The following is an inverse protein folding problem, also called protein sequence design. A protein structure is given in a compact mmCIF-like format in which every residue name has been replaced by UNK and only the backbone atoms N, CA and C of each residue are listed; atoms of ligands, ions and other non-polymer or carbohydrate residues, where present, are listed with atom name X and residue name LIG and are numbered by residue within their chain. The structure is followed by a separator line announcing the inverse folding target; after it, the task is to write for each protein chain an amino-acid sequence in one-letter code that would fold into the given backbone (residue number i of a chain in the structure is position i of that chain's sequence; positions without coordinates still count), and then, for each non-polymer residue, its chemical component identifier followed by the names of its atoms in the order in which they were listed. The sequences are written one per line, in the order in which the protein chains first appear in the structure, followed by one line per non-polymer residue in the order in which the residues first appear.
data_IF_033262491689
#
_entry.id   IF_033262491689
#
_cell.length_a   1.000
_cell.length_b   1.000
_cell.length_c   1.000
_cell.angle_alpha   90.00
_cell.angle_beta   90.00
_cell.angle_gamma   90.00
#
_symmetry.space_group_name_H-M   'P 1'
#
loop_
_entity.id
_entity.type
_entity.pdbx_description
1 polymer ?
#
# COMPACT_ATOMS: atom_id res chain seq x y z
N UNK A 1 26.28 -4.33 4.75
CA UNK A 1 26.36 -3.51 3.38
C UNK A 1 27.03 -4.90 2.66
N UNK A 2 26.36 -5.46 2.05
CA UNK A 2 26.71 -6.20 0.82
C UNK A 2 25.37 -6.11 -0.29
N UNK A 3 25.80 -5.34 -1.36
CA UNK A 3 24.98 -4.92 -2.47
C UNK A 3 25.13 -6.27 -3.47
N UNK A 4 24.68 -7.17 -3.11
CA UNK A 4 24.33 -8.33 -4.32
C UNK A 4 24.06 -7.79 -5.61
N UNK A 5 24.36 -7.13 -6.41
CA UNK A 5 23.92 -7.19 -7.70
C UNK A 5 23.24 -7.74 -8.10
N UNK A 6 22.23 -7.92 -7.50
CA UNK A 6 21.25 -8.63 -8.78
C UNK A 6 21.45 -8.52 -10.30
N UNK A 7 21.35 -9.19 -10.94
CA UNK A 7 21.27 -8.95 -12.65
C UNK A 7 20.33 -8.70 -12.55
N UNK A 8 19.62 -7.29 -12.80
CA UNK A 8 18.15 -7.28 -13.13
C UNK A 8 18.59 -7.38 -14.96
N UNK A 9 17.80 -8.45 -15.26
CA UNK A 9 17.28 -8.80 -16.58
C UNK A 9 16.61 -7.15 -17.46
N UNK A 10 16.88 -6.43 -17.97
CA UNK A 10 15.75 -5.41 -18.66
C UNK A 10 15.20 -5.78 -19.60
N UNK A 11 15.11 -6.34 -19.78
CA UNK A 11 14.46 -7.04 -21.13
C UNK A 11 13.04 -7.43 -21.06
N UNK A 12 12.25 -6.82 -20.59
CA UNK A 12 10.57 -6.69 -20.57
C UNK A 12 10.20 -7.63 -21.95
N UNK A 13 9.58 -8.25 -22.33
CA UNK A 13 9.50 -8.94 -23.60
C UNK A 13 8.23 -8.37 -23.49
N UNK A 14 8.18 -8.08 -25.20
CA UNK A 14 6.66 -7.88 -26.23
C UNK A 14 5.38 -8.61 -25.19
N UNK A 15 5.54 -10.00 -24.88
CA UNK A 15 4.70 -10.67 -24.62
C UNK A 15 4.15 -10.62 -23.31
N UNK A 16 5.14 -10.25 -22.19
CA UNK A 16 4.85 -9.37 -20.78
C UNK A 16 4.15 -7.95 -20.60
N UNK A 17 4.49 -7.42 -21.86
CA UNK A 17 3.49 -6.24 -21.72
C UNK A 17 2.65 -6.64 -21.72
N UNK A 18 2.18 -7.46 -22.87
CA UNK A 18 0.89 -7.53 -23.81
C UNK A 18 0.19 -8.58 -22.66
N UNK A 19 0.76 -8.93 -21.51
CA UNK A 19 -0.21 -9.97 -20.48
C UNK A 19 -0.28 -8.93 -19.38
N UNK A 20 0.54 -7.73 -18.82
CA UNK A 20 0.15 -6.56 -18.03
C UNK A 20 -0.82 -5.65 -18.29
N UNK A 21 -1.12 -5.42 -20.11
CA UNK A 21 -2.30 -4.89 -21.17
C UNK A 21 -3.68 -5.80 -20.22
N UNK A 22 -3.17 -7.11 -20.32
CA UNK A 22 -4.20 -7.31 -20.39
C UNK A 22 -4.96 -7.77 -18.94
N UNK A 23 -3.73 -8.16 -17.59
CA UNK A 23 -4.01 -8.05 -16.14
C UNK A 23 -5.10 -6.41 -15.41
N UNK A 24 -4.40 -5.75 -16.70
CA UNK A 24 -4.77 -4.20 -15.63
C UNK A 24 -5.71 -3.52 -16.59
N UNK A 25 -6.56 -4.41 -17.71
CA UNK A 25 -7.53 -3.93 -18.21
C UNK A 25 -8.46 -3.27 -17.25
N UNK A 26 -8.98 -3.76 -16.54
CA UNK A 26 -10.26 -3.26 -15.57
C UNK A 26 -9.53 -2.62 -14.36
N UNK A 27 -8.38 -2.16 -14.09
CA UNK A 27 -7.97 -1.65 -12.83
C UNK A 27 -8.21 -0.56 -12.53
N UNK A 28 -8.48 0.39 -13.51
CA UNK A 28 -9.49 1.33 -12.74
C UNK A 28 -11.44 1.19 -11.66
N UNK A 29 -11.69 -0.22 -12.49
CA UNK A 29 -12.83 -0.04 -11.77
C UNK A 29 -12.35 -1.23 -10.84
N UNK A 30 -11.38 -1.75 -10.69
CA UNK A 30 -11.19 -2.61 -9.21
C UNK A 30 -10.62 -1.84 -8.22
N UNK A 31 -10.11 -1.05 -8.64
CA UNK A 31 -9.56 0.33 -7.79
C UNK A 31 -11.10 0.82 -7.20
N UNK A 32 -11.90 1.29 -7.70
CA UNK A 32 -13.08 1.84 -7.27
C UNK A 32 -13.36 0.99 -6.40
N UNK A 33 -13.99 -0.46 -6.80
CA UNK A 33 -14.86 -1.30 -5.85
C UNK A 33 -14.09 -1.26 -4.65
N UNK A 34 -12.54 -1.76 -4.68
CA UNK A 34 -11.63 -1.84 -3.59
C UNK A 34 -11.35 -0.79 -2.41
N UNK A 35 -11.53 -0.06 -3.31
CA UNK A 35 -11.63 1.80 -2.17
C UNK A 35 -12.79 2.09 -1.44
N UNK A 36 -14.08 1.43 -2.84
CA UNK A 36 -15.49 1.53 -2.09
C UNK A 36 -15.40 0.09 -0.71
N UNK A 37 -14.89 -0.74 -0.82
CA UNK A 37 -15.46 -1.78 -0.18
C UNK A 37 -14.72 -1.52 1.50
N UNK A 38 -12.94 -1.21 1.19
CA UNK A 38 -12.19 -0.76 2.57
C UNK A 38 -13.10 0.17 3.20
N UNK A 39 -13.58 1.49 2.42
CA UNK A 39 -14.09 2.44 3.26
C UNK A 39 -15.51 2.09 3.29
N UNK A 40 -16.03 1.09 3.33
CA UNK A 40 -17.39 0.34 4.00
C UNK A 40 -16.68 -0.42 5.22
N UNK A 41 -16.18 -1.35 5.02
CA UNK A 41 -15.16 -2.18 6.19
C UNK A 41 -14.44 -1.34 7.05
N UNK A 42 -14.04 -0.44 7.09
CA UNK A 42 -13.80 0.48 8.06
C UNK A 42 -14.54 1.69 9.01
N UNK A 43 -16.22 1.41 8.73
CA UNK A 43 -17.12 2.20 8.78
C UNK A 43 -16.71 3.66 8.50
N UNK A 44 -16.29 4.46 7.73
CA UNK A 44 -16.03 5.97 7.17
C UNK A 44 -17.24 5.80 6.59
N UNK A 45 -17.23 7.00 6.57
CA UNK A 45 -18.78 7.81 6.12
C UNK A 45 -17.67 8.33 5.30
N UNK A 46 -18.47 9.33 3.94
CA UNK A 46 -17.71 10.29 2.89
C UNK A 46 -17.92 11.26 3.68
N UNK A 47 -18.58 11.77 4.05
CA UNK A 47 -18.33 13.48 4.92
C UNK A 47 -17.47 13.14 5.88
N UNK A 48 -16.84 12.29 6.65
CA UNK A 48 -15.52 11.85 7.23
C UNK A 48 -14.63 12.02 6.81
N UNK A 49 -14.38 11.06 5.30
CA UNK A 49 -13.41 11.33 4.58
C UNK A 49 -13.29 12.82 3.81
N UNK A 50 -14.14 13.16 3.06
CA UNK A 50 -14.10 14.92 3.11
C UNK A 50 -13.25 15.82 4.08
N UNK A 51 -13.72 15.34 5.03
CA UNK A 51 -12.72 16.58 6.60
C UNK A 51 -11.59 15.85 6.26
N UNK A 52 -11.10 15.25 6.26
CA UNK A 52 -9.83 15.21 6.10
C UNK A 52 -8.47 14.98 4.84
N UNK A 53 -9.33 15.84 4.02
CA UNK A 53 -8.36 16.12 2.80
C UNK A 53 -8.94 17.85 2.52
N UNK A 54 -8.09 18.81 1.86
CA UNK A 54 -8.44 19.97 1.23
C UNK A 54 -7.70 19.94 -0.30
N UNK A 55 -8.11 20.57 -1.08
CA UNK A 55 -7.53 20.68 -2.50
C UNK A 55 -8.55 19.67 -3.25
N UNK A 56 -9.55 18.82 -3.01
CA UNK A 56 -10.13 18.04 -3.73
C UNK A 56 -11.33 18.39 -3.01
N UNK A 57 -12.52 18.25 -3.70
CA UNK A 57 -14.12 17.93 -3.40
C UNK A 57 -14.93 16.68 -3.15
N UNK A 58 -15.64 16.87 -2.04
CA UNK A 58 -16.02 15.02 -1.40
C UNK A 58 -16.78 14.83 -2.54
N UNK A 59 -17.06 15.21 -3.38
CA UNK A 59 -17.92 15.00 -4.67
C UNK A 59 -17.58 14.03 -5.66
N UNK A 60 -15.51 14.53 -5.87
CA UNK A 60 -14.86 14.03 -6.78
C UNK A 60 -13.83 12.37 -5.94
N UNK A 61 -13.78 12.66 -4.60
CA UNK A 61 -13.70 11.52 -3.84
C UNK A 61 -14.73 10.79 -4.13
N UNK A 62 -15.75 10.81 -3.78
CA UNK A 62 -16.73 9.42 -4.09
C UNK A 62 -16.94 9.14 -5.79
N UNK A 63 -16.81 10.19 -6.32
CA UNK A 63 -16.34 9.67 -8.09
C UNK A 63 -15.29 8.27 -8.26
N UNK A 64 -14.08 8.62 -7.54
CA UNK A 64 -13.41 7.84 -7.55
C UNK A 64 -13.64 6.65 -6.86
N UNK A 65 -14.37 6.07 -6.12
CA UNK A 65 -15.22 5.23 -5.18
C UNK A 65 -16.35 4.69 -6.16
N UNK A 66 -16.48 5.05 -7.23
CA UNK A 66 -17.52 4.43 -8.08
C UNK A 66 -16.74 3.67 -9.28
N UNK A 67 -17.81 3.25 -9.74
CA UNK A 67 -17.58 2.23 -11.02
C UNK A 67 -17.72 2.42 -12.54
N UNK A 68 -18.98 3.37 -12.07
CA UNK A 68 -19.96 4.26 -13.31
C UNK A 68 -18.58 5.40 -13.70
N UNK A 69 -17.55 5.44 -12.56
CA UNK A 69 -16.54 7.17 -12.84
C UNK A 69 -15.72 6.46 -14.26
N UNK A 70 -16.06 7.38 -15.65
CA UNK A 70 -15.73 7.35 -16.86
C UNK A 70 -13.57 7.45 -16.64
N UNK A 71 -13.15 8.48 -15.88
CA UNK A 71 -11.95 9.35 -15.91
C UNK A 71 -10.96 8.30 -14.90
N UNK A 72 -10.10 8.38 -15.37
CA UNK A 72 -8.98 7.95 -14.47
C UNK A 72 -8.65 8.03 -13.43
N UNK A 73 -8.12 7.41 -12.41
CA UNK A 73 -7.74 7.61 -10.83
C UNK A 73 -6.41 8.09 -10.84
N UNK A 74 -6.02 9.04 -10.31
CA UNK A 74 -4.62 9.50 -10.39
C UNK A 74 -4.15 8.86 -8.95
N UNK A 75 -3.03 8.19 -9.34
CA UNK A 75 -2.09 7.77 -8.54
C UNK A 75 -1.52 8.25 -7.07
N UNK A 76 -1.50 9.56 -7.22
CA UNK A 76 -1.27 10.20 -6.22
C UNK A 76 -2.59 10.44 -4.99
N UNK A 77 -3.92 10.43 -5.89
CA UNK A 77 -4.87 10.46 -4.33
C UNK A 77 -5.25 9.10 -3.99
N UNK A 78 -5.41 7.90 -4.35
CA UNK A 78 -5.45 6.91 -4.24
C UNK A 78 -3.84 6.79 -3.19
N UNK A 79 -2.83 6.59 -3.11
CA UNK A 79 -1.72 6.93 -2.44
C UNK A 79 -2.52 8.11 -1.06
N UNK A 80 -2.83 9.24 -1.07
CA UNK A 80 -3.29 9.87 -0.16
C UNK A 80 -4.56 8.74 0.57
N UNK A 81 -5.16 8.60 -0.16
CA UNK A 81 -6.37 7.54 0.35
C UNK A 81 -5.71 6.98 1.53
N UNK A 82 -4.89 6.13 0.99
CA UNK A 82 -4.31 4.82 1.38
C UNK A 82 -3.17 5.28 2.90
N UNK A 83 -2.89 6.32 3.26
CA UNK A 83 -2.38 7.03 4.18
C UNK A 83 -3.70 7.36 4.96
N UNK A 84 -4.07 8.43 4.73
CA UNK A 84 -5.70 9.08 5.40
C UNK A 84 -6.18 7.49 6.22
N UNK A 85 -6.82 6.58 5.46
CA UNK A 85 -7.47 5.49 5.89
C UNK A 85 -6.67 4.63 6.75
N UNK A 86 -5.12 4.55 6.45
CA UNK A 86 -4.27 4.18 7.18
C UNK A 86 -4.46 2.12 6.94
N UNK A 87 -4.18 1.78 5.65
CA UNK A 87 -4.01 0.78 4.72
C UNK A 87 -2.79 0.74 3.61
N UNK A 88 -2.35 -0.26 3.63
CA UNK A 88 -1.47 -0.82 3.05
C UNK A 88 -2.14 -0.34 1.51
N UNK A 89 -1.22 -0.07 0.33
CA UNK A 89 -1.88 0.57 -0.72
C UNK A 89 -2.21 -1.17 -1.66
N UNK A 90 -1.89 -2.20 -1.67
CA UNK A 90 -2.09 -3.25 -1.72
C UNK A 90 -3.49 -3.87 -1.35
N UNK A 91 -3.96 -3.06 -0.11
CA UNK A 91 -5.56 -3.30 0.46
C UNK A 91 -6.22 -2.60 -0.80
N UNK A 92 -5.89 -1.58 -1.27
CA UNK A 92 -6.94 -0.94 -2.77
C UNK A 92 -6.36 -1.86 -4.46
N UNK A 93 -6.17 -2.97 -4.15
CA UNK A 93 -4.98 -3.47 -5.31
C UNK A 93 -5.55 -4.56 -5.69
N UNK A 94 -5.91 -5.30 -4.87
CA UNK A 94 -6.59 -6.64 -4.88
C UNK A 94 -7.79 -6.97 -4.18
N UNK A 95 -8.83 -5.97 -4.64
CA UNK A 95 -10.44 -6.51 -4.38
C UNK A 95 -10.63 -7.43 -4.74
N UNK A 96 -10.49 -7.89 -5.66
CA UNK A 96 -11.10 -9.65 -6.39
C UNK A 96 -10.02 -10.74 -5.82
N UNK A 97 -8.92 -10.32 -5.35
CA UNK A 97 -7.79 -11.44 -4.96
C UNK A 97 -7.23 -11.53 -3.57
N UNK A 98 -8.34 -10.82 -2.31
CA UNK A 98 -7.45 -10.43 -1.14
C UNK A 98 -7.91 -12.02 -0.56
N UNK A 99 -9.24 -12.93 -0.76
CA UNK A 99 -9.00 -14.00 -0.13
C UNK A 99 -7.53 -15.26 -1.19
N UNK A 100 -7.17 -14.41 -1.99
CA UNK A 100 -5.97 -15.68 -2.32
C UNK A 100 -4.89 -14.77 -1.68
N UNK A 101 -4.23 -13.79 -1.23
CA UNK A 101 -3.79 -13.25 0.07
C UNK A 101 -3.64 -13.82 0.75
N UNK A 102 -5.15 -13.85 1.63
CA UNK A 102 -5.09 -14.72 2.69
C UNK A 102 -5.96 -15.61 2.80
N UNK A 103 -5.59 -16.77 2.05
CA UNK A 103 -6.21 -18.04 2.21
C UNK A 103 -6.19 -18.60 3.22
N UNK A 104 -7.64 -18.82 3.82
CA UNK A 104 -7.77 -19.95 5.03
C UNK A 104 -8.49 -18.58 5.60
N UNK A 105 -8.05 -17.23 5.38
CA UNK A 105 -9.10 -16.37 6.40
C UNK A 105 -10.37 -16.45 6.24
N UNK A 106 -11.38 -15.88 6.80
CA UNK A 106 -12.99 -15.93 6.85
C UNK A 106 -12.97 -14.08 6.09
N UNK A 107 -14.18 -13.88 5.79
CA UNK A 107 -14.19 -12.35 5.56
C UNK A 107 -13.98 -11.66 6.41
N UNK A 108 -14.66 -12.07 7.94
CA UNK A 108 -14.36 -10.89 8.99
C UNK A 108 -12.93 -10.85 9.18
N UNK A 109 -12.07 -11.67 9.43
CA UNK A 109 -10.25 -11.33 9.57
C UNK A 109 -9.76 -10.25 8.25
N UNK A 110 -10.33 -10.67 6.97
CA UNK A 110 -10.09 -9.53 5.92
C UNK A 110 -10.70 -8.29 6.21
N UNK A 111 -11.61 -8.20 6.77
CA UNK A 111 -11.85 -6.78 7.66
C UNK A 111 -11.57 -6.45 8.36
N UNK A 112 -10.97 -7.20 9.64
CA UNK A 112 -10.03 -6.79 10.31
C UNK A 112 -8.68 -6.28 9.89
N UNK A 113 -8.37 -6.95 9.17
CA UNK A 113 -7.17 -6.71 9.04
C UNK A 113 -7.03 -5.34 8.12
N UNK A 114 -7.51 -4.56 7.81
CA UNK A 114 -8.26 -3.82 6.88
C UNK A 114 -7.54 -2.70 7.46
N UNK A 115 -8.47 -2.52 9.38
CA UNK A 115 -8.33 -1.48 10.14
C UNK A 115 -7.19 -1.69 11.14
N UNK A 116 -6.18 -2.26 11.01
CA UNK A 116 -4.89 -2.92 12.06
C UNK A 116 -4.11 -1.11 11.78
N UNK A 117 -3.91 -0.51 11.11
CA UNK A 117 -3.02 0.39 10.53
C UNK A 117 -4.01 1.74 11.15
N UNK A 118 -5.08 1.95 11.90
CA UNK A 118 -5.68 2.42 12.91
C UNK A 118 -5.05 2.43 14.12
N UNK A 119 -4.85 1.11 14.72
CA UNK A 119 -4.28 0.67 16.39
C UNK A 119 -2.89 1.64 16.60
N UNK A 120 -2.49 2.45 17.44
CA UNK A 120 -1.42 2.65 17.93
C UNK A 120 -0.48 1.67 18.37
N UNK A 121 0.47 1.73 18.52
CA UNK A 121 2.02 1.02 18.75
C UNK A 121 1.34 0.27 19.81
N UNK A 122 1.07 0.73 20.85
CA UNK A 122 1.07 -0.18 22.32
C UNK A 122 -0.12 -1.55 22.25
N UNK A 123 -1.10 -0.64 21.68
CA UNK A 123 -2.33 -1.69 21.09
C UNK A 123 -2.24 -2.80 20.31
N UNK A 124 -1.46 -2.28 19.25
CA UNK A 124 -0.91 -3.28 18.49
C UNK A 124 -0.20 -4.26 19.16
N UNK A 125 0.75 -3.79 20.01
CA UNK A 125 2.14 -5.12 20.61
C UNK A 125 0.87 -6.09 21.55
N UNK A 126 0.00 -4.87 22.56
CA UNK A 126 -0.94 -6.02 23.37
C UNK A 126 -1.71 -6.90 22.52
N UNK A 127 -2.07 -6.63 21.26
CA UNK A 127 -2.95 -7.36 20.38
C UNK A 127 -2.26 -8.66 20.11
N UNK A 128 -1.10 -8.66 19.40
CA UNK A 128 0.21 -9.56 19.68
C UNK A 128 0.48 -10.39 20.70
N UNK A 129 0.63 -10.07 21.41
CA UNK A 129 0.75 -10.65 23.22
C UNK A 129 -0.61 -11.59 23.47
N UNK A 130 -1.80 -10.77 22.75
CA UNK A 130 -3.13 -11.73 23.19
C UNK A 130 -3.33 -12.80 22.45
N UNK A 131 -2.93 -12.60 21.17
CA UNK A 131 -3.19 -13.80 20.43
C UNK A 131 -1.81 -14.62 20.32
N UNK A 132 -0.56 -14.09 20.98
CA UNK A 132 0.22 -15.56 20.96
C UNK A 132 -0.33 -16.33 22.05
N UNK A 133 -1.11 -15.75 23.69
CA UNK A 133 -1.73 -16.25 24.21
C UNK A 133 -2.28 -17.47 23.90
N UNK A 134 -3.12 -17.83 22.72
CA UNK A 134 -4.08 -18.44 22.13
C UNK A 134 -3.65 -19.43 21.31
N UNK A 135 -2.06 -19.00 20.99
CA UNK A 135 -1.31 -20.71 20.18
C UNK A 135 -0.97 -21.81 21.13
N UNK A 136 -0.27 -22.49 20.91
CA UNK A 136 0.14 -23.63 20.94
C UNK A 136 1.54 -23.16 21.83
N UNK A 137 2.56 -24.33 22.39
CA UNK A 137 3.92 -23.81 23.03
C UNK A 137 4.71 -23.46 21.36
N UNK A 138 4.79 -24.75 20.43
CA UNK A 138 5.03 -24.80 19.77
C UNK A 138 5.16 -23.70 18.51
N UNK A 139 3.69 -22.88 18.43
CA UNK A 139 3.46 -22.02 17.37
C UNK A 139 4.30 -20.92 18.24
N UNK A 140 3.66 -20.72 19.32
CA UNK A 140 4.27 -19.83 19.86
C UNK A 140 5.36 -19.35 20.11
N UNK A 141 6.72 -20.29 20.16
CA UNK A 141 7.51 -20.12 20.23
C UNK A 141 8.48 -19.58 18.50
N UNK A 142 7.90 -20.46 17.63
CA UNK A 142 8.28 -20.08 15.88
C UNK A 142 7.82 -18.78 15.70
N UNK A 143 6.61 -18.66 16.17
CA UNK A 143 6.01 -16.62 15.99
C UNK A 143 6.69 -15.75 16.58
N UNK A 144 7.46 -15.94 17.80
CA UNK A 144 8.15 -15.03 19.03
C UNK A 144 9.48 -15.06 17.85
N UNK A 145 9.98 -15.97 17.55
CA UNK A 145 11.00 -16.00 16.12
C UNK A 145 10.71 -15.63 15.49
N UNK A 146 10.13 -15.97 14.25
CA UNK A 146 9.54 -14.50 13.60
C UNK A 146 10.07 -13.42 13.81
N UNK A 147 9.05 -12.92 14.69
CA UNK A 147 8.68 -11.63 15.28
C UNK A 147 9.77 -10.78 15.42
N UNK A 148 10.77 -11.46 16.12
CA UNK A 148 12.55 -10.93 16.41
C UNK A 148 13.47 -10.95 15.05
N UNK A 149 13.26 -12.07 14.48
CA UNK A 149 14.35 -11.90 12.53
C UNK A 149 13.39 -10.66 12.04
N UNK A 150 11.84 -10.19 12.23
CA UNK A 150 11.67 -9.37 11.46
C UNK A 150 12.07 -8.38 11.61
N UNK A 151 11.93 -7.65 13.06
CA UNK A 151 12.06 -6.40 13.78
C UNK A 151 13.64 -6.13 13.21
N UNK A 152 14.06 -6.76 14.02
CA UNK A 152 15.63 -6.83 13.42
C UNK A 152 16.05 -6.68 12.46
N UNK A 153 15.59 -6.91 11.11
CA UNK A 153 15.85 -6.30 9.61
C UNK A 153 15.35 -5.55 9.19
N UNK A 154 14.35 -4.76 10.01
CA UNK A 154 13.64 -3.62 9.84
C UNK A 154 14.31 -2.38 10.22
N UNK A 155 15.39 -2.39 11.29
CA UNK A 155 15.85 -1.14 12.20
C UNK A 155 15.26 -0.61 12.92
N UNK A 156 15.89 0.54 13.72
CA UNK A 156 14.89 1.82 14.44
C UNK A 156 13.61 1.88 13.29
N UNK A 157 12.68 1.23 13.33
CA UNK A 157 11.25 1.95 12.52
C UNK A 157 10.96 2.95 13.27
N UNK A 158 10.73 4.13 12.79
CA UNK A 158 10.28 5.31 13.19
C UNK A 158 8.72 5.05 14.14
N UNK A 159 8.68 5.65 15.70
CA UNK A 159 7.49 5.31 16.12
C UNK A 159 6.16 5.41 15.52
N UNK A 160 5.71 4.63 14.99
CA UNK A 160 4.10 4.34 14.45
C UNK A 160 2.98 5.76 14.48
N UNK A 161 3.26 5.65 15.61
CA UNK A 161 2.32 7.00 16.54
C UNK A 161 2.48 7.81 15.76
N UNK A 162 4.09 8.30 15.14
CA UNK A 162 4.66 9.69 14.41
C UNK A 162 4.38 10.01 12.95
N UNK A 163 3.60 8.47 12.57
CA UNK A 163 3.70 8.72 11.09
C UNK A 163 2.21 8.85 10.56
N UNK A 164 1.06 9.10 11.58
CA UNK A 164 0.02 8.95 11.20
C UNK A 164 -0.25 10.41 10.04
N UNK A 165 -1.17 10.19 8.85
CA UNK A 165 -1.54 11.36 8.32
C UNK A 165 -1.79 12.56 8.89
N UNK A 166 -1.66 13.80 8.47
CA UNK A 166 -2.10 14.96 9.32
C UNK A 166 -3.83 15.12 9.66
N UNK A 167 -4.11 15.64 10.32
CA UNK A 167 -5.61 16.01 10.93
C UNK A 167 -6.32 16.14 9.47
N UNK A 168 -5.90 17.03 8.15
CA UNK A 168 -6.33 17.62 7.31
C UNK A 168 -5.27 17.65 6.49
N UNK A 169 -5.38 16.76 5.11
CA UNK A 169 -3.86 16.23 4.08
C UNK A 169 -4.46 17.46 2.92
N UNK A 170 -3.76 18.58 3.10
CA UNK A 170 -4.25 18.93 1.40
C UNK A 170 -3.51 18.14 0.23
N UNK A 171 -4.62 18.24 -0.97
CA UNK A 171 -4.26 17.03 -2.21
C UNK A 171 -2.97 17.46 -3.22
N UNK A 172 -2.75 18.77 -3.43
CA UNK A 172 -2.08 19.17 -4.37
C UNK A 172 -0.47 19.97 -3.76
N UNK A 173 -0.10 19.71 -2.30
CA UNK A 173 0.64 20.05 -1.57
C UNK A 173 1.14 18.03 -1.83
N UNK A 174 0.53 17.29 -1.56
CA UNK A 174 0.83 15.99 -1.10
C UNK A 174 1.20 15.40 -2.63
N UNK A 175 0.25 15.48 -3.87
CA UNK A 175 1.04 15.81 -5.08
C UNK A 175 2.20 16.32 -5.66
N UNK A 176 2.33 17.23 -5.37
CA UNK A 176 3.59 18.02 -5.70
C UNK A 176 5.14 17.21 -5.16
N UNK A 177 4.79 17.18 -3.95
CA UNK A 177 5.77 16.40 -2.69
C UNK A 177 6.12 14.99 -3.52
N UNK A 178 5.04 14.15 -3.60
CA UNK A 178 4.57 13.24 -4.17
C UNK A 178 5.85 12.78 -5.81
N UNK A 179 5.05 13.68 -6.71
CA UNK A 179 5.56 13.34 -7.85
C UNK A 179 7.27 14.07 -8.30
N UNK A 180 7.48 14.70 -7.20
CA UNK A 180 8.63 15.42 -7.10
C UNK A 180 9.88 14.08 -6.38
N UNK A 181 9.23 13.19 -5.69
CA UNK A 181 9.85 11.77 -5.13
C UNK A 181 9.78 11.19 -6.32
N UNK A 182 8.80 10.81 -6.94
CA UNK A 182 8.64 9.93 -7.93
C UNK A 182 9.99 9.89 -8.99
N UNK A 183 9.57 11.73 -9.34
CA UNK A 183 10.79 12.23 -10.53
C UNK A 183 11.97 11.40 -10.13
N UNK A 184 12.57 11.89 -8.98
CA UNK A 184 14.13 11.33 -8.76
C UNK A 184 14.39 9.82 -8.88
N UNK A 185 13.25 9.43 -8.02
CA UNK A 185 13.05 7.76 -7.86
C UNK A 185 13.20 7.12 -9.22
N UNK A 186 12.58 7.49 -9.80
CA UNK A 186 12.11 6.68 -11.49
C UNK A 186 13.22 7.07 -12.29
N UNK A 187 13.87 8.28 -12.43
CA UNK A 187 14.90 8.50 -13.11
C UNK A 187 16.47 8.13 -12.48
N UNK A 188 16.53 7.87 -11.66
CA UNK A 188 17.47 7.53 -10.66
C UNK A 188 17.64 5.92 -11.12
N UNK A 189 16.69 4.98 -10.76
CA UNK A 189 16.41 3.95 -11.23
C UNK A 189 16.83 3.26 -12.77
N UNK A 190 15.78 4.62 -13.40
CA UNK A 190 15.97 4.17 -14.81
C UNK A 190 17.64 3.51 -15.14
N UNK A 191 18.52 5.19 -15.03
CA UNK A 191 19.84 5.33 -14.88
C UNK A 191 20.74 4.71 -14.46
N UNK A 192 20.62 3.72 -13.11
CA UNK A 192 21.30 2.53 -12.49
C UNK A 192 21.52 1.67 -13.17
N UNK A 193 20.04 1.07 -13.58
CA UNK A 193 20.05 -0.01 -14.27
C UNK A 193 19.88 -0.04 -16.29
N UNK A 194 20.56 1.48 -16.54
CA UNK A 194 20.55 1.72 -18.14
C UNK A 194 19.45 1.68 -19.14
N UNK A 195 17.91 1.77 -18.55
CA UNK A 195 16.52 1.25 -19.46
C UNK A 195 16.70 2.62 -20.15
N UNK A 196 16.72 2.17 -21.46
CA UNK A 196 16.54 3.15 -22.40
C UNK A 196 14.44 3.86 -22.08
N UNK A 197 14.71 4.97 -22.93
CA UNK A 197 13.27 6.00 -22.24
C UNK A 197 12.34 5.24 -22.74
N UNK A 198 12.67 5.07 -24.10
CA UNK A 198 11.35 4.22 -24.79
C UNK A 198 11.24 3.01 -24.39
N UNK A 199 11.66 2.09 -23.90
CA UNK A 199 11.52 1.02 -23.38
C UNK A 199 10.72 1.04 -21.78
N UNK A 200 10.88 1.56 -20.78
CA UNK A 200 10.56 2.22 -19.72
C UNK A 200 8.83 2.83 -19.99
N UNK A 201 9.15 4.29 -21.04
CA UNK A 201 7.67 4.31 -21.17
C UNK A 201 6.64 3.47 -21.63
N UNK A 202 7.05 2.49 -22.10
CA UNK A 202 6.22 0.88 -23.13
C UNK A 202 5.61 0.83 -21.36
N UNK A 203 6.94 -0.14 -20.48
CA UNK A 203 6.68 -0.77 -19.94
C UNK A 203 5.48 -0.32 -18.63
N UNK A 204 5.57 1.33 -18.69
CA UNK A 204 4.23 1.90 -18.12
C UNK A 204 3.28 1.97 -19.08
N UNK A 205 3.13 1.96 -19.52
CA UNK A 205 2.00 2.26 -20.74
C UNK A 205 1.73 4.13 -20.95
N UNK A 206 2.90 4.42 -21.05
CA UNK A 206 2.71 5.88 -21.28
C UNK A 206 3.64 6.26 -22.47
N UNK A 207 3.06 7.20 -23.16
CA UNK A 207 4.06 7.74 -24.05
C UNK A 207 5.27 8.54 -23.68
N UNK A 208 6.46 8.57 -24.37
CA UNK A 208 7.63 8.62 -23.96
C UNK A 208 7.64 10.28 -23.97
N UNK A 209 6.54 11.22 -23.96
CA UNK A 209 6.27 12.37 -23.58
C UNK A 209 5.82 12.58 -22.23
N UNK A 210 4.98 11.83 -21.84
CA UNK A 210 4.49 11.12 -20.56
C UNK A 210 5.55 10.83 -19.58
N UNK A 211 6.52 10.17 -19.92
CA UNK A 211 7.43 9.56 -19.30
C UNK A 211 8.57 11.21 -19.06
N UNK A 212 8.71 11.76 -19.98
CA UNK A 212 9.26 12.29 -19.85
C UNK A 212 9.37 13.77 -18.80
N UNK A 213 7.78 13.81 -18.98
CA UNK A 213 7.26 14.76 -17.37
C UNK A 213 7.45 14.22 -16.67
N UNK A 214 6.75 12.24 -16.15
CA UNK A 214 6.82 11.88 -15.19
C UNK A 214 8.38 11.89 -14.39
N UNK A 215 9.53 12.27 -15.20
CA UNK A 215 10.81 12.15 -14.57
C UNK A 215 11.59 13.78 -14.21
N UNK A 216 10.59 14.67 -14.71
CA UNK A 216 10.48 16.21 -14.34
C UNK A 216 10.47 16.63 -12.81
N UNK A 217 11.11 16.88 -12.41
CA UNK A 217 10.80 17.07 -10.93
C UNK A 217 10.52 18.89 -10.66
N UNK A 218 10.18 19.36 -11.45
CA UNK A 218 9.27 20.84 -11.84
C UNK A 218 7.84 20.44 -12.57
N UNK A 219 7.82 19.31 -13.30
CA UNK A 219 6.12 19.23 -13.15
C UNK A 219 5.07 18.31 -12.08
N UNK A 220 3.98 18.73 -12.16
CA UNK A 220 3.52 17.94 -11.65
C UNK A 220 2.37 18.16 -12.74
N UNK A 221 2.23 16.37 -13.04
CA UNK A 221 1.01 15.84 -13.93
C UNK A 221 -0.09 14.80 -13.16
N UNK A 222 -0.99 14.54 -13.20
CA UNK A 222 -1.74 13.24 -13.11
C UNK A 222 -1.31 11.79 -13.75
N UNK A 223 -1.29 10.89 -13.10
CA UNK A 223 -0.73 9.65 -13.43
C UNK A 223 -1.67 8.62 -13.00
N UNK A 224 -2.15 7.87 -14.15
CA UNK A 224 -3.26 6.71 -14.10
C UNK A 224 -2.41 5.77 -12.41
N UNK A 225 -3.16 5.08 -11.73
CA UNK A 225 -2.68 4.18 -11.16
C UNK A 225 -2.04 3.46 -10.84
N UNK A 226 -2.24 2.85 -12.24
CA UNK A 226 -1.71 1.73 -13.27
C UNK A 226 -0.36 2.05 -13.55
N UNK A 227 0.07 2.64 -13.41
CA UNK A 227 1.66 3.21 -13.48
C UNK A 227 2.13 2.45 -12.02
N UNK A 228 1.74 2.22 -11.19
CA UNK A 228 2.59 1.37 -10.04
C UNK A 228 2.39 0.05 -10.06
N UNK A 229 1.41 -0.46 -10.58
CA UNK A 229 1.70 -1.58 -10.97
C UNK A 229 2.86 -2.10 -12.24
N UNK A 230 2.30 -1.40 -13.56
CA UNK A 230 3.29 -1.99 -14.66
C UNK A 230 4.38 -1.67 -13.70
N UNK A 231 5.13 -0.68 -12.88
CA UNK A 231 6.62 -0.56 -12.64
C UNK A 231 6.24 -2.11 -11.85
N UNK A 232 5.87 -2.56 -11.03
CA UNK A 232 6.22 -3.76 -9.54
C UNK A 232 6.27 -4.81 -10.99
N UNK A 233 5.08 -4.88 -11.51
CA UNK A 233 5.09 -6.28 -12.38
C UNK A 233 5.98 -6.10 -14.13
N UNK A 234 6.53 -5.16 -14.34
CA UNK A 234 7.00 -5.36 -15.42
C UNK A 234 9.03 -5.65 -15.25
N UNK A 235 9.06 -5.06 -13.72
CA UNK A 235 10.42 -4.71 -13.77
C UNK A 235 10.63 -6.32 -12.41
N UNK A 236 9.70 -6.78 -11.97
CA UNK A 236 9.35 -7.89 -10.79
C UNK A 236 9.96 -7.36 -9.86
N UNK A 237 9.79 -5.70 -9.62
CA UNK A 237 10.24 -5.72 -8.18
C UNK A 237 9.70 -6.65 -6.80
N UNK A 238 11.24 -6.94 -6.16
CA UNK A 238 10.52 -7.96 -4.81
C UNK A 238 9.90 -7.45 -3.77
N UNK A 239 9.56 -5.89 -3.39
CA UNK A 239 8.74 -4.91 -2.91
C UNK A 239 9.41 -3.57 -2.50
N UNK A 240 10.79 -3.64 -3.08
CA UNK A 240 11.34 -2.04 -2.09
C UNK A 240 12.15 -1.04 -3.27
N UNK A 241 11.39 -1.02 -3.97
CA UNK A 241 11.59 0.55 -4.78
C UNK A 241 10.99 1.68 -4.47
N UNK A 242 11.22 2.13 -3.43
CA UNK A 242 11.09 3.55 -2.79
C UNK A 242 11.32 4.67 -3.48
N UNK A 243 9.78 4.66 -4.38
CA UNK A 243 9.69 5.71 -4.93
C UNK A 243 9.59 6.81 -4.09
N UNK A 244 8.66 6.29 -3.13
CA UNK A 244 8.39 7.97 -2.15
C UNK A 244 9.68 8.16 -0.94
N UNK A 245 11.04 7.37 -1.08
CA UNK A 245 11.79 7.99 -0.38
C UNK A 245 12.65 9.13 -0.04
N UNK A 246 11.86 10.22 -1.23
CA UNK A 246 12.65 11.02 -1.74
C UNK A 246 11.75 12.30 -1.23
N UNK A 247 10.24 11.94 -0.80
CA UNK A 247 9.57 13.42 -0.27
C UNK A 247 10.14 14.01 1.01
N UNK A 248 9.83 14.95 0.89
CA UNK A 248 10.62 15.81 1.94
C UNK A 248 9.26 17.02 3.16
N UNK A 249 7.82 16.69 2.50
CA UNK A 249 7.01 17.86 2.87
C UNK A 249 5.82 16.69 3.44
N UNK A 250 6.11 15.25 3.06
CA UNK A 250 5.30 14.41 3.67
C UNK A 250 6.12 13.14 3.92
N UNK A 251 7.34 13.11 4.67
CA UNK A 251 8.50 12.20 4.66
C UNK A 251 7.26 10.86 5.54
N UNK A 252 6.68 10.94 6.32
CA UNK A 252 6.23 10.30 7.24
C UNK A 252 4.93 8.98 5.94
N UNK A 253 4.75 9.45 4.82
CA UNK A 253 3.86 8.92 3.93
C UNK A 253 4.98 7.26 4.04
N UNK A 254 6.20 7.98 3.41
CA UNK A 254 6.79 6.61 2.64
C UNK A 254 7.51 5.84 4.02
N UNK A 255 7.98 6.11 5.06
CA UNK A 255 8.16 5.73 6.26
C UNK A 255 6.95 4.42 6.95
N UNK A 256 5.60 5.13 7.03
CA UNK A 256 4.51 4.42 7.22
C UNK A 256 4.12 2.91 6.44
N UNK A 257 4.65 2.89 5.17
CA UNK A 257 4.58 1.98 4.44
C UNK A 257 5.89 0.61 5.11
N UNK A 258 6.59 1.13 5.33
CA UNK A 258 7.56 0.56 5.89
C UNK A 258 7.34 -0.50 7.19
N UNK A 259 6.49 0.71 8.50
CA UNK A 259 6.22 0.05 9.13
C UNK A 259 4.98 -1.18 9.00
N UNK A 260 3.99 -0.63 8.06
CA UNK A 260 2.92 -1.03 7.65
C UNK A 260 3.06 -2.43 7.10
N UNK A 261 4.22 -2.90 6.57
CA UNK A 261 4.37 -3.74 6.19
C UNK A 261 4.91 -4.90 7.03
N UNK A 262 5.49 -4.39 7.89
CA UNK A 262 6.05 -5.71 9.09
C UNK A 262 4.64 -5.63 10.18
N UNK A 263 4.29 -5.08 10.47
CA UNK A 263 2.79 -5.16 10.95
C UNK A 263 2.02 -6.14 10.44
N UNK A 264 1.52 -6.08 8.86
CA UNK A 264 0.65 -7.05 8.32
C UNK A 264 1.31 -8.35 8.24
N UNK A 265 2.49 -8.11 8.22
CA UNK A 265 3.30 -9.74 8.00
C UNK A 265 3.21 -10.60 9.26
N UNK A 266 3.27 -9.39 10.45
CA UNK A 266 3.03 -10.41 11.92
C UNK A 266 1.89 -10.67 12.04
N UNK A 267 0.94 -9.88 11.55
CA UNK A 267 -0.63 -10.35 12.10
C UNK A 267 -0.91 -11.20 11.01
N UNK A 268 -0.54 -11.40 9.52
CA UNK A 268 -1.12 -13.00 9.34
C UNK A 268 -0.17 -13.79 9.63
N UNK A 269 1.06 -13.51 10.18
CA UNK A 269 1.98 -14.65 10.82
C UNK A 269 0.83 -15.49 12.18
N UNK A 270 0.99 -14.40 12.94
CA UNK A 270 0.21 -14.57 14.15
C UNK A 270 -1.19 -15.88 14.07
N UNK A 271 -2.17 -14.92 13.20
CA UNK A 271 -3.53 -15.77 12.85
C UNK A 271 -3.18 -17.35 11.95
N UNK A 272 -1.90 -17.58 11.02
CA UNK A 272 -2.21 -18.46 10.63
C UNK A 272 -1.95 -19.83 11.78
N UNK A 273 -0.81 -19.18 12.92
CA UNK A 273 -0.37 -19.66 13.78
C UNK A 273 -1.73 -20.42 15.20
N UNK A 274 -2.46 -19.44 14.70
CA UNK A 274 -3.33 -19.63 16.13
C UNK A 274 -4.62 -20.97 15.76
N UNK A 275 -4.97 -21.67 16.41
CA UNK A 275 -5.78 -22.67 16.63
C UNK A 275 -7.11 -22.54 15.58
N UNK A 276 -7.41 -23.28 14.96
CA UNK A 276 -8.72 -23.04 13.86
C UNK A 276 -10.02 -22.71 14.93
N UNK A 277 -10.39 -23.22 15.77
CA UNK A 277 -11.25 -22.71 17.26
C UNK A 277 -11.07 -21.30 17.51
N UNK A 278 -10.19 -21.06 17.81
CA UNK A 278 -9.41 -19.39 18.59
C UNK A 278 -9.07 -18.34 17.55
N UNK A 279 -9.17 -18.84 16.44
CA UNK A 279 -9.01 -18.06 15.40
C UNK A 279 -10.23 -16.31 15.17
N UNK A 280 -11.42 -17.14 15.13
CA UNK A 280 -12.57 -16.09 15.21
C UNK A 280 -12.56 -15.19 16.46
N UNK A 281 -12.32 -15.83 17.60
CA UNK A 281 -12.50 -14.96 18.57
C UNK A 281 -10.78 -13.91 18.80
N UNK A 282 -10.06 -14.46 17.86
CA UNK A 282 -8.93 -13.40 17.37
C UNK A 282 -8.90 -12.13 16.88
N UNK A 283 -10.07 -12.38 15.95
CA UNK A 283 -10.53 -11.21 15.14
C UNK A 283 -11.74 -10.69 15.41
N UNK A 284 -12.50 -11.11 16.37
CA UNK A 284 -13.38 -10.50 16.85
C UNK A 284 -12.65 -9.15 18.15
N UNK A 285 -11.63 -9.70 18.70
CA UNK A 285 -11.15 -8.83 19.94
C UNK A 285 -10.21 -8.02 18.56
N UNK A 286 -9.67 -8.09 17.52
CA UNK A 286 -8.93 -6.90 16.51
C UNK A 286 -10.09 -6.56 16.29
N UNK A 287 -11.30 -6.79 16.00
CA UNK A 287 -12.46 -5.91 15.19
C UNK A 287 -13.10 -4.88 16.46
N UNK A 288 -13.25 -5.34 17.79
CA UNK A 288 -13.51 -4.71 18.73
C UNK A 288 -12.43 -4.07 18.82
N UNK A 289 -10.82 -4.00 19.56
CA UNK A 289 -9.79 -2.83 19.36
C UNK A 289 -10.26 -2.00 18.37
N UNK A 290 -10.23 -2.20 17.33
CA UNK A 290 -10.01 -1.11 15.87
C UNK A 290 -11.27 -0.20 15.90
N UNK A 291 -12.52 -0.61 16.15
CA UNK A 291 -13.77 0.38 16.45
C UNK A 291 -13.52 1.59 17.56
N UNK A 292 -12.61 0.86 18.24
CA UNK A 292 -12.34 2.56 19.52
C UNK A 292 -11.35 3.36 18.82
N UNK A 293 -10.92 2.86 18.01
CA UNK A 293 -9.64 4.44 16.98
C UNK A 293 -10.05 4.48 15.65
N UNK A 294 -11.30 4.03 15.20
CA UNK A 294 -12.11 4.58 14.36
C UNK A 294 -12.97 5.94 14.21
#
# INVERSE_FOLDING_TARGET
MQNSKESFNVAVSEQEIRKMDTLLQNIDTDMAVSMSYVRRAQGISFKQLEQRFSGINGSTLKRYMQQSYPSMRPIHVVAALTWVMMVPMTSFYYGLKMKEQFRGMDDKAIEALLCIGRLPSDQFKLYLELVANLMNEEDRVAFLRFKSELESQTGLLSNYNELLPPPVLDIHDFAIDYYRSVAITVKRFRLQHNIPLETIARVLGISEYQYQILEDVNKVRDFPVAIGFRVKLGFQLSSHVNFTSEMRQFPEFHQLRQVQHVRDALIVEALTKVEKSRKNSAVDILMSLSKIYI
#
